data_IF_079914835713
#
_entry.id   IF_079914835713
#
_cell.length_a   1.000
_cell.length_b   1.000
_cell.length_c   1.000
_cell.angle_alpha   90.00
_cell.angle_beta   90.00
_cell.angle_gamma   90.00
#
_symmetry.space_group_name_H-M   'P 1'
#
loop_
_entity.id
_entity.type
_entity.pdbx_description
1 polymer ?
#
# COMPACT_ATOMS: atom_id res chain seq x y z
N UNK A 1 4.02 -13.95 -2.24
CA UNK A 1 3.75 -12.92 -3.71
C UNK A 1 4.04 -13.52 -4.73
N UNK A 2 3.59 -13.27 -5.88
CA UNK A 2 4.05 -13.89 -7.48
C UNK A 2 4.59 -13.05 -8.03
N UNK A 3 5.59 -13.76 -8.83
CA UNK A 3 6.32 -12.96 -9.71
C UNK A 3 5.49 -11.59 -10.74
N UNK A 4 4.42 -12.28 -11.01
CA UNK A 4 3.15 -10.88 -11.88
C UNK A 4 3.01 -9.57 -10.73
N UNK A 5 2.71 -10.62 -9.12
CA UNK A 5 2.46 -9.50 -8.83
C UNK A 5 3.48 -8.01 -8.50
N UNK A 6 4.63 -8.60 -8.25
CA UNK A 6 6.12 -7.98 -7.81
C UNK A 6 6.04 -6.90 -9.06
N UNK A 7 5.62 -7.38 -10.01
CA UNK A 7 6.33 -6.80 -11.40
C UNK A 7 5.51 -5.52 -11.80
N UNK A 8 3.85 -5.43 -11.68
CA UNK A 8 3.20 -4.18 -11.76
C UNK A 8 2.91 -3.08 -10.17
N UNK A 9 3.56 -4.07 -9.31
CA UNK A 9 3.20 -3.27 -7.65
C UNK A 9 5.09 -2.30 -8.12
N UNK A 10 5.45 -2.40 -9.05
CA UNK A 10 6.92 -1.74 -9.35
C UNK A 10 6.92 -0.69 -10.77
N UNK A 11 5.47 -0.34 -10.95
CA UNK A 11 5.66 0.66 -11.95
C UNK A 11 5.54 1.91 -11.32
N UNK A 12 7.02 2.42 -11.57
CA UNK A 12 7.66 4.04 -10.49
C UNK A 12 6.60 4.84 -10.80
N UNK A 13 6.25 5.14 -12.12
CA UNK A 13 5.20 6.19 -12.81
C UNK A 13 3.97 6.45 -11.90
N UNK A 14 3.48 5.43 -11.77
CA UNK A 14 1.98 5.48 -10.79
C UNK A 14 2.00 5.43 -9.35
N UNK A 15 3.22 4.34 -9.02
CA UNK A 15 3.90 4.77 -7.38
C UNK A 15 4.23 6.20 -7.19
N UNK A 16 4.77 6.85 -8.02
CA UNK A 16 5.19 8.40 -7.69
C UNK A 16 3.63 8.99 -7.53
N UNK A 17 3.17 8.75 -8.60
CA UNK A 17 1.82 9.27 -8.61
C UNK A 17 0.91 9.38 -7.66
N UNK A 18 0.37 7.89 -7.33
CA UNK A 18 0.00 7.72 -5.84
C UNK A 18 0.19 8.50 -4.78
N UNK A 19 1.44 8.40 -4.21
CA UNK A 19 2.68 9.09 -3.35
C UNK A 19 2.27 11.05 -3.09
N UNK A 20 2.43 11.04 -4.82
CA UNK A 20 2.33 12.36 -4.89
C UNK A 20 0.39 13.46 -4.30
N UNK A 21 -0.21 12.14 -5.09
CA UNK A 21 -1.68 12.55 -4.75
C UNK A 21 -1.88 12.50 -3.00
N UNK A 22 -1.17 11.37 -2.44
CA UNK A 22 -1.58 10.85 -1.14
C UNK A 22 -1.37 12.11 -0.48
N UNK A 23 0.33 12.69 -0.13
CA UNK A 23 0.70 13.30 -0.12
C UNK A 23 -0.12 15.04 -0.45
N UNK A 24 -0.33 15.28 -1.28
CA UNK A 24 -1.02 16.95 -1.59
C UNK A 24 -2.47 16.87 -0.83
N UNK A 25 -3.20 15.83 -0.54
CA UNK A 25 -4.63 15.66 0.06
C UNK A 25 -4.24 15.66 1.67
N UNK A 26 -2.86 15.07 2.31
CA UNK A 26 -3.21 14.15 3.49
C UNK A 26 -2.28 15.04 4.45
N UNK A 27 -0.71 15.80 3.67
CA UNK A 27 0.58 16.81 4.11
C UNK A 27 1.33 15.86 4.35
N UNK A 28 1.16 14.78 4.35
CA UNK A 28 2.17 13.71 4.99
C UNK A 28 1.59 12.30 4.43
N UNK A 29 2.96 11.29 4.50
CA UNK A 29 2.39 10.09 4.06
C UNK A 29 2.93 8.96 5.28
N UNK A 30 1.55 8.05 4.98
CA UNK A 30 1.49 7.40 6.70
C UNK A 30 0.63 6.31 6.01
N UNK A 31 0.48 5.13 6.50
CA UNK A 31 -0.23 4.13 6.39
C UNK A 31 -1.20 4.05 6.66
N UNK A 32 -2.42 3.79 5.19
CA UNK A 32 -3.32 3.90 4.87
C UNK A 32 -4.35 2.80 5.79
N UNK A 33 -3.70 1.68 6.28
CA UNK A 33 -4.07 0.54 8.01
C UNK A 33 -4.12 1.04 9.24
N UNK A 34 -2.28 1.00 9.34
CA UNK A 34 -2.12 1.16 10.84
C UNK A 34 -2.23 3.01 11.26
N UNK A 35 -1.78 4.09 10.52
CA UNK A 35 -1.22 5.43 10.59
C UNK A 35 -0.05 5.21 10.62
N UNK A 36 0.84 4.51 10.44
CA UNK A 36 2.39 5.00 10.73
C UNK A 36 2.82 5.72 9.98
N UNK A 37 3.61 6.24 10.26
CA UNK A 37 4.28 7.45 9.36
C UNK A 37 6.06 7.38 9.37
N UNK A 38 6.56 6.69 8.25
CA UNK A 38 8.03 7.17 8.21
C UNK A 38 8.78 8.22 8.65
N UNK A 39 8.58 9.33 8.11
CA UNK A 39 9.17 10.59 8.06
C UNK A 39 9.03 10.65 9.57
N UNK A 40 7.76 10.57 10.16
CA UNK A 40 7.76 11.31 11.57
C UNK A 40 8.37 10.44 12.67
N UNK A 41 8.99 9.05 12.30
CA UNK A 41 9.92 7.88 13.11
C UNK A 41 10.81 7.96 12.92
N UNK A 42 11.49 8.20 11.76
CA UNK A 42 12.75 8.11 11.64
C UNK A 42 13.48 9.55 10.99
N UNK A 43 12.64 10.36 11.04
CA UNK A 43 13.18 11.85 10.04
C UNK A 43 13.09 11.57 8.77
N UNK A 44 14.75 12.63 8.25
CA UNK A 44 14.50 12.55 7.10
C UNK A 44 15.17 11.24 6.31
N UNK A 45 15.47 9.93 7.10
CA UNK A 45 15.49 9.19 6.64
C UNK A 45 14.33 7.79 6.21
N UNK A 46 13.60 8.59 6.79
CA UNK A 46 11.76 7.80 6.21
C UNK A 46 11.42 9.15 5.38
N UNK A 47 11.97 9.79 5.01
CA UNK A 47 11.34 11.12 4.06
C UNK A 47 10.87 9.94 2.35
N UNK A 48 9.19 9.97 2.58
CA UNK A 48 9.40 9.40 1.02
C UNK A 48 8.69 7.99 1.02
N UNK A 49 9.02 7.29 1.83
CA UNK A 49 9.37 5.75 2.26
C UNK A 49 8.19 5.14 2.56
N UNK A 50 7.47 4.70 1.91
CA UNK A 50 6.14 3.61 1.76
C UNK A 50 6.41 3.21 0.67
N UNK A 51 5.45 1.61 1.08
CA UNK A 51 5.04 0.80 -0.37
C UNK A 51 3.47 0.95 -0.79
N UNK A 52 3.90 0.49 -1.93
CA UNK A 52 2.64 0.79 -2.56
C UNK A 52 1.68 -0.62 -3.00
N UNK A 53 0.65 -1.03 -2.80
CA UNK A 53 0.37 -2.42 -2.59
C UNK A 53 -1.24 -2.13 -3.45
N UNK A 54 -1.08 -3.33 -4.51
CA UNK A 54 -2.92 -3.48 -5.03
C UNK A 54 -3.89 -3.71 -3.86
N UNK A 55 -4.62 -3.10 -3.50
CA UNK A 55 -6.02 -3.07 -3.03
C UNK A 55 -6.81 -4.62 -3.64
N UNK A 56 -6.99 -4.81 -4.95
CA UNK A 56 -7.21 -6.19 -5.85
C UNK A 56 -6.15 -6.91 -6.21
N UNK A 57 -6.08 -8.21 -6.11
CA UNK A 57 -5.74 -9.49 -7.15
C UNK A 57 -5.30 -9.38 -8.38
N UNK A 58 -4.05 -8.60 -8.68
CA UNK A 58 -3.97 -8.62 -10.14
C UNK A 58 -4.42 -9.80 -11.46
N UNK A 59 -4.63 -10.59 -10.51
CA UNK A 59 -5.53 -12.13 -11.42
C UNK A 59 -6.72 -11.28 -11.50
N UNK A 60 -7.22 -10.47 -11.08
CA UNK A 60 -8.97 -9.76 -11.33
C UNK A 60 -8.80 -9.12 -12.26
N UNK A 61 -7.79 -8.25 -12.33
CA UNK A 61 -7.38 -7.31 -13.88
C UNK A 61 -7.88 -7.74 -15.34
N UNK A 62 -8.61 -7.34 -15.74
CA UNK A 62 -9.67 -7.52 -17.36
C UNK A 62 -7.99 -7.29 -18.50
N UNK A 63 -7.66 -8.22 -19.47
CA UNK A 63 -6.86 -7.98 -20.36
C UNK A 63 -7.11 -6.37 -20.77
N UNK A 64 -5.88 -5.64 -20.98
CA UNK A 64 -6.04 -4.44 -21.14
C UNK A 64 -6.27 -3.19 -19.77
N UNK A 65 -6.57 -4.15 -19.28
CA UNK A 65 -6.75 -2.66 -18.20
C UNK A 65 -6.17 -2.23 -17.05
N UNK A 66 -6.00 -0.82 -17.40
CA UNK A 66 -4.85 0.14 -16.63
C UNK A 66 -4.98 -0.25 -14.79
N UNK A 67 -4.09 0.02 -14.63
CA UNK A 67 -3.93 0.58 -13.03
C UNK A 67 -4.58 1.76 -12.79
N UNK A 68 -5.56 1.90 -11.76
CA UNK A 68 -5.88 3.61 -11.44
C UNK A 68 -5.74 3.70 -9.90
N UNK A 69 -5.51 4.87 -9.65
CA UNK A 69 -5.14 5.21 -8.09
C UNK A 69 -5.41 4.50 -7.76
N UNK A 70 -7.01 4.39 -7.30
CA UNK A 70 -8.10 3.81 -6.69
C UNK A 70 -7.51 2.57 -6.27
N UNK A 71 -6.91 1.89 -6.98
CA UNK A 71 -6.53 0.37 -6.97
C UNK A 71 -5.54 0.22 -6.30
N UNK A 72 -4.68 0.97 -5.66
CA UNK A 72 -3.32 1.25 -5.09
C UNK A 72 -3.82 1.95 -3.52
N UNK A 73 -3.27 1.37 -2.56
CA UNK A 73 -2.83 1.83 -0.77
C UNK A 73 -1.76 1.24 -0.66
N UNK A 74 -1.32 2.50 0.56
CA UNK A 74 -0.16 2.92 0.53
C UNK A 74 0.05 2.30 2.14
N UNK A 75 0.88 1.26 2.53
CA UNK A 75 1.47 0.51 3.38
C UNK A 75 2.54 0.59 3.96
N UNK A 76 2.84 0.38 5.22
CA UNK A 76 3.79 0.81 5.83
C UNK A 76 4.30 -1.09 5.24
N UNK A 77 5.96 -1.36 5.49
CA UNK A 77 6.29 -2.59 5.50
C UNK A 77 6.28 -3.46 6.36
N UNK A 78 5.43 -3.45 7.59
CA UNK A 78 4.68 -4.49 8.50
C UNK A 78 3.91 -4.77 7.90
N UNK A 79 2.66 -4.00 7.44
CA UNK A 79 1.28 -4.24 6.80
C UNK A 79 1.22 -4.83 5.64
N UNK A 80 2.64 -4.38 4.92
CA UNK A 80 2.41 -5.05 3.78
C UNK A 80 2.35 -6.23 3.54
N UNK A 81 3.57 -6.61 4.74
CA UNK A 81 3.93 -8.21 5.00
C UNK A 81 2.64 -9.28 5.47
N UNK A 82 1.32 -8.37 6.45
CA UNK A 82 0.77 -8.72 7.12
C UNK A 82 -0.27 -8.86 5.65
N UNK A 83 -0.71 -8.02 5.47
CA UNK A 83 -1.56 -8.81 4.02
C UNK A 83 -1.30 -9.89 3.14
N UNK A 84 0.07 -10.63 2.89
CA UNK A 84 0.47 -11.36 2.28
C UNK A 84 0.59 -12.82 3.28
N UNK A 85 1.15 -12.22 4.37
CA UNK A 85 1.15 -13.53 5.14
C UNK A 85 0.67 -14.48 5.00
N UNK A 86 -0.83 -15.25 4.87
CA UNK A 86 -1.31 -16.24 4.94
C UNK A 86 -2.44 -15.82 3.31
N UNK A 87 -2.95 -17.08 2.85
CA UNK A 87 -3.82 -16.82 1.95
C UNK A 87 -5.08 -17.47 2.66
N UNK A 88 -6.33 -16.63 2.11
CA UNK A 88 -6.64 -15.53 1.38
C UNK A 88 -5.72 -14.56 2.02
N UNK A 89 -5.17 -13.72 0.93
CA UNK A 89 -4.67 -12.47 1.08
C UNK A 89 -5.70 -11.61 2.37
N UNK A 90 -5.07 -10.88 3.13
CA UNK A 90 -6.49 -9.42 3.62
C UNK A 90 -6.57 -8.45 2.99
N UNK A 91 -7.89 -7.95 2.91
CA UNK A 91 -7.74 -6.66 2.17
C UNK A 91 -7.76 -5.37 3.12
N UNK A 92 -7.94 -4.39 3.20
CA UNK A 92 -7.04 -3.84 3.69
C UNK A 92 -8.25 -3.56 4.88
N UNK A 93 -9.43 -3.40 4.87
CA UNK A 93 -10.82 -3.15 5.95
C UNK A 93 -10.30 -4.58 6.85
N UNK A 94 -9.74 -5.59 6.41
CA UNK A 94 -10.11 -7.01 7.31
C UNK A 94 -8.17 -6.55 8.33
N UNK A 95 -7.67 -6.41 7.62
CA UNK A 95 -6.11 -5.68 8.17
C UNK A 95 -6.22 -4.38 9.31
N UNK A 96 -7.07 -3.58 8.66
CA UNK A 96 -7.48 -2.42 9.72
C UNK A 96 -8.37 -3.64 11.07
N UNK A 97 -9.57 -3.72 10.76
CA UNK A 97 -9.85 -4.69 11.92
C UNK A 97 -9.43 -5.40 12.98
N UNK A 98 -8.10 -6.02 12.24
CA UNK A 98 -7.45 -6.91 13.43
C UNK A 98 -6.23 -6.16 13.86
N UNK A 99 -6.18 -4.94 13.66
CA UNK A 99 -5.35 -3.68 14.42
C UNK A 99 -6.05 -3.41 15.44
N UNK A 100 -7.40 -2.73 15.14
CA UNK A 100 -8.26 -2.40 16.01
C UNK A 100 -8.76 -3.59 17.49
N UNK A 101 -8.68 -4.34 17.05
CA UNK A 101 -8.96 -5.64 18.49
C UNK A 101 -7.76 -6.00 19.29
N UNK A 102 -6.34 -4.93 18.88
CA UNK A 102 -5.46 -5.17 19.60
C UNK A 102 -4.95 -3.57 20.61
N UNK A 103 -6.00 -3.10 20.84
CA UNK A 103 -6.28 -1.88 21.64
C UNK A 103 -7.28 -2.12 23.11
#
# INVERSE_FOLDING_TARGET
MTRIHRYRERNAAIVKRKKASYLKQHGHLCCEACGFDFQANYGERGSGFIECHHSRPISEFVAGETTKLVDLVLLCANCHRMVHAARPWWTLEELRAALDTGQ
#
